data_IF_013255699945
#
_entry.id   IF_013255699945
#
_cell.length_a   1.000
_cell.length_b   1.000
_cell.length_c   1.000
_cell.angle_alpha   90.00
_cell.angle_beta   90.00
_cell.angle_gamma   90.00
#
_symmetry.space_group_name_H-M   'P 1'
#
loop_
_entity.id
_entity.type
_entity.pdbx_description
1 polymer ?
#
# COMPACT_ATOMS: atom_id res chain seq x y z
N UNK A 1 44.80 19.92 -5.62
CA UNK A 1 43.31 19.79 -6.37
C UNK A 1 42.27 18.60 -6.35
N UNK A 2 41.23 18.31 -5.47
CA UNK A 2 40.36 17.35 -5.70
C UNK A 2 39.25 17.06 -6.27
N UNK A 3 39.05 16.46 -7.11
CA UNK A 3 38.03 16.05 -7.69
C UNK A 3 36.59 16.23 -6.99
N UNK A 4 36.03 17.21 -7.43
CA UNK A 4 34.65 17.26 -7.15
C UNK A 4 33.96 15.88 -7.90
N UNK A 5 33.64 15.37 -6.82
CA UNK A 5 32.13 14.58 -6.67
C UNK A 5 31.32 14.65 -7.53
N UNK A 6 30.70 14.65 -8.50
CA UNK A 6 29.76 14.80 -8.97
C UNK A 6 28.26 14.07 -8.33
N UNK A 7 27.41 14.79 -7.32
CA UNK A 7 26.15 14.48 -6.81
C UNK A 7 26.00 13.84 -7.81
N UNK A 8 25.04 12.47 -7.68
CA UNK A 8 24.36 12.05 -8.71
C UNK A 8 22.87 13.03 -8.66
N UNK A 9 22.48 13.51 -10.06
CA UNK A 9 21.46 14.66 -10.04
C UNK A 9 20.04 13.69 -9.66
N UNK A 10 19.43 14.17 -8.66
CA UNK A 10 18.35 13.96 -7.92
C UNK A 10 17.49 14.17 -8.82
N UNK A 11 16.93 13.30 -9.51
CA UNK A 11 15.92 12.60 -10.18
C UNK A 11 14.64 13.25 -9.67
N UNK A 12 14.05 13.81 -10.38
CA UNK A 12 12.52 15.04 -9.64
C UNK A 12 11.44 14.70 -11.05
N UNK A 13 10.31 14.22 -10.27
CA UNK A 13 9.53 14.20 -11.42
C UNK A 13 8.69 15.60 -11.73
N UNK A 14 9.64 16.72 -11.50
CA UNK A 14 9.48 17.50 -12.15
C UNK A 14 10.33 17.86 -13.93
N UNK A 15 11.27 16.97 -13.49
CA UNK A 15 11.67 16.63 -14.95
C UNK A 15 11.27 15.99 -16.08
N UNK A 16 9.92 15.28 -15.42
CA UNK A 16 8.79 14.78 -16.09
C UNK A 16 8.46 14.94 -16.84
N UNK A 17 8.05 15.76 -18.41
CA UNK A 17 7.31 16.41 -19.23
C UNK A 17 6.25 15.41 -19.93
N UNK A 18 5.23 15.89 -20.09
CA UNK A 18 4.07 15.32 -20.81
C UNK A 18 4.76 14.55 -22.33
N UNK A 19 5.93 15.27 -23.14
CA UNK A 19 6.33 14.78 -24.65
C UNK A 19 7.06 13.96 -24.54
N UNK A 20 7.96 13.73 -23.04
CA UNK A 20 8.83 13.06 -23.39
C UNK A 20 8.23 11.15 -23.06
N UNK A 21 7.14 11.51 -21.75
CA UNK A 21 6.44 10.33 -21.14
C UNK A 21 5.10 9.31 -22.76
N UNK A 22 4.73 10.37 -23.67
CA UNK A 22 4.25 9.96 -24.74
C UNK A 22 5.20 9.65 -25.34
N UNK A 23 6.40 10.42 -26.07
CA UNK A 23 7.12 9.54 -27.08
C UNK A 23 7.89 8.47 -26.27
N UNK A 24 7.89 7.93 -24.86
CA UNK A 24 8.66 6.57 -25.36
C UNK A 24 7.85 6.05 -25.15
N UNK A 25 5.99 6.18 -24.60
CA UNK A 25 4.82 5.15 -24.93
C UNK A 25 4.74 4.82 -26.65
N UNK A 26 5.06 5.83 -27.13
CA UNK A 26 5.22 5.65 -28.84
C UNK A 26 6.20 4.91 -29.30
N UNK A 27 7.39 4.69 -28.57
CA UNK A 27 8.57 3.98 -28.66
C UNK A 27 8.25 2.43 -28.47
N UNK A 28 7.31 2.54 -27.28
CA UNK A 28 7.23 0.81 -26.70
C UNK A 28 5.83 0.20 -27.73
N UNK A 29 5.36 1.23 -29.00
CA UNK A 29 4.68 1.03 -29.65
C UNK A 29 2.76 0.73 -29.19
N UNK A 30 2.96 1.73 -28.57
CA UNK A 30 1.40 2.28 -28.23
C UNK A 30 1.37 4.01 -29.31
N UNK A 31 0.35 3.41 -29.84
CA UNK A 31 0.14 5.20 -30.59
C UNK A 31 -1.17 5.78 -30.03
N UNK A 32 -0.19 6.91 -29.49
CA UNK A 32 -0.60 7.59 -28.57
C UNK A 32 -1.69 8.72 -29.09
N UNK A 33 -2.87 9.42 -29.02
CA UNK A 33 -3.81 10.49 -29.73
C UNK A 33 -3.62 11.98 -28.83
N UNK A 34 -2.75 11.73 -27.95
CA UNK A 34 -1.91 13.35 -27.00
C UNK A 34 -3.03 13.37 -26.21
N UNK A 35 -4.26 12.75 -25.75
CA UNK A 35 -5.39 13.03 -24.64
C UNK A 35 -4.63 12.23 -23.52
N UNK A 36 -4.25 12.70 -22.60
CA UNK A 36 -3.79 12.25 -20.85
C UNK A 36 -4.68 13.08 -19.87
N UNK A 37 -4.75 12.33 -18.98
CA UNK A 37 -4.86 12.55 -17.39
C UNK A 37 -4.42 12.03 -16.24
N UNK A 38 -3.45 13.10 -15.05
CA UNK A 38 -3.42 12.61 -14.25
C UNK A 38 -4.12 11.49 -13.45
N UNK A 39 -3.88 10.40 -13.18
CA UNK A 39 -4.64 9.60 -11.86
C UNK A 39 -4.24 10.41 -10.58
N UNK A 40 -4.92 10.19 -9.65
CA UNK A 40 -4.80 10.47 -8.56
C UNK A 40 -3.62 9.56 -7.66
N UNK A 41 -2.54 9.69 -7.57
CA UNK A 41 -1.66 9.14 -7.06
C UNK A 41 -0.08 9.76 -6.48
N UNK A 42 -0.35 9.71 -5.40
CA UNK A 42 1.11 10.45 -4.31
C UNK A 42 2.08 9.76 -4.30
N UNK A 43 2.38 8.87 -4.43
CA UNK A 43 3.63 8.19 -4.37
C UNK A 43 4.05 7.92 -5.98
N UNK A 44 3.60 7.64 -7.01
CA UNK A 44 4.34 7.42 -8.57
C UNK A 44 3.45 8.29 -9.12
N UNK A 45 3.89 8.42 -10.93
CA UNK A 45 3.40 9.62 -11.57
C UNK A 45 2.49 8.61 -12.13
N UNK A 46 0.91 8.79 -11.85
CA UNK A 46 0.66 7.61 -12.74
C UNK A 46 -0.79 8.45 -14.02
N UNK A 47 -0.85 8.23 -15.20
CA UNK A 47 -1.47 8.92 -16.55
C UNK A 47 -2.56 7.68 -17.02
N UNK A 48 -3.52 8.20 -17.23
CA UNK A 48 -4.69 7.69 -18.18
C UNK A 48 -3.97 8.12 -19.71
N UNK A 49 -3.33 7.22 -20.51
CA UNK A 49 -3.16 7.99 -21.55
C UNK A 49 -4.37 7.47 -22.81
N UNK A 50 -4.52 8.51 -24.00
CA UNK A 50 -5.65 7.74 -25.04
C UNK A 50 -4.75 6.80 -26.07
N UNK A 51 -4.77 6.45 -26.70
CA UNK A 51 -4.75 5.60 -27.52
C UNK A 51 -5.60 5.42 -29.23
N UNK A 52 -4.89 5.82 -29.82
CA UNK A 52 -5.70 6.18 -31.85
C UNK A 52 -6.67 5.14 -31.99
N UNK A 53 -6.07 3.96 -31.72
CA UNK A 53 -7.15 2.60 -32.34
C UNK A 53 -7.40 1.77 -31.58
N UNK A 54 -7.55 2.07 -29.50
CA UNK A 54 -7.41 1.13 -28.77
C UNK A 54 -8.33 1.86 -27.34
N UNK A 55 -8.38 0.96 -26.48
CA UNK A 55 -8.83 1.66 -25.32
C UNK A 55 -7.93 2.06 -24.51
N UNK A 56 -7.98 3.32 -23.76
CA UNK A 56 -6.92 4.36 -22.97
C UNK A 56 -6.30 3.29 -22.35
N UNK A 57 -5.00 2.81 -21.84
CA UNK A 57 -4.02 2.52 -21.53
C UNK A 57 -3.62 3.32 -19.94
N UNK A 58 -2.76 2.30 -18.74
CA UNK A 58 -2.54 3.61 -17.75
C UNK A 58 -0.64 3.48 -17.87
N UNK A 59 -0.26 4.52 -17.32
CA UNK A 59 0.87 4.09 -17.40
C UNK A 59 1.47 5.03 -16.29
N UNK A 60 2.40 4.27 -15.68
CA UNK A 60 3.06 4.44 -13.98
C UNK A 60 4.33 4.42 -13.83
N UNK A 61 4.28 5.79 -13.53
CA UNK A 61 6.26 6.56 -13.48
C UNK A 61 6.60 5.27 -12.41
N UNK A 62 7.46 5.20 -11.74
CA UNK A 62 8.14 4.75 -10.46
C UNK A 62 8.51 5.78 -9.75
N UNK A 63 8.34 6.69 -8.27
CA UNK A 63 9.09 7.81 -7.93
C UNK A 63 10.79 7.07 -7.64
N UNK A 64 11.28 7.69 -7.85
CA UNK A 64 12.96 7.56 -8.36
C UNK A 64 13.05 6.99 -6.45
N UNK A 65 14.82 5.87 -6.59
CA UNK A 65 15.05 5.97 -5.08
C UNK A 65 13.77 5.51 -4.29
N UNK A 66 12.92 4.62 -4.66
CA UNK A 66 11.56 4.16 -3.92
C UNK A 66 12.29 2.53 -3.97
N UNK A 67 11.89 2.19 -4.88
CA UNK A 67 12.03 0.35 -4.86
C UNK A 67 12.90 0.44 -5.94
N UNK A 68 14.23 -0.77 -6.01
CA UNK A 68 14.75 -1.45 -6.53
C UNK A 68 14.48 -2.19 -8.31
N UNK A 69 15.06 -2.23 -9.11
CA UNK A 69 14.47 -2.69 -10.44
C UNK A 69 13.88 -4.07 -10.34
N UNK A 70 14.57 -4.65 -9.38
CA UNK A 70 14.06 -6.01 -8.53
C UNK A 70 13.16 -6.14 -7.92
N UNK A 71 12.98 -5.32 -7.15
CA UNK A 71 11.73 -5.09 -6.32
C UNK A 71 10.60 -4.83 -6.80
N UNK A 72 10.43 -3.80 -8.20
CA UNK A 72 9.33 -3.47 -9.13
C UNK A 72 9.33 -4.87 -9.88
N UNK A 73 10.00 -5.74 -10.12
CA UNK A 73 10.06 -6.93 -10.74
C UNK A 73 9.11 -8.02 -10.24
N UNK A 74 9.84 -8.21 -8.57
CA UNK A 74 8.94 -9.37 -8.17
C UNK A 74 7.79 -8.24 -7.60
N UNK A 75 7.14 -7.28 -7.76
CA UNK A 75 5.87 -6.71 -7.91
C UNK A 75 4.70 -7.17 -9.16
N UNK A 76 5.65 -6.96 -10.13
CA UNK A 76 5.01 -7.11 -11.35
C UNK A 76 4.76 -9.24 -12.04
N UNK A 77 5.77 -9.66 -10.92
CA UNK A 77 5.75 -10.85 -10.88
C UNK A 77 4.42 -11.54 -10.56
N UNK A 78 4.40 -11.43 -9.00
CA UNK A 78 3.40 -11.50 -8.49
C UNK A 78 1.88 -10.94 -8.77
N UNK A 79 2.01 -10.16 -9.16
CA UNK A 79 0.45 -9.82 -9.90
C UNK A 79 0.25 -10.57 -10.99
N UNK A 80 1.01 -11.44 -12.00
CA UNK A 80 1.30 -12.14 -13.09
C UNK A 80 0.40 -13.07 -12.99
N UNK A 81 1.19 -13.70 -11.54
CA UNK A 81 0.50 -14.90 -10.83
C UNK A 81 -0.39 -14.87 -10.31
N UNK A 82 -0.96 -14.18 -10.15
CA UNK A 82 -2.11 -13.91 -9.58
C UNK A 82 -3.03 -13.76 -10.83
N UNK A 83 -2.78 -13.00 -12.10
CA UNK A 83 -3.75 -12.97 -13.38
C UNK A 83 -3.69 -14.38 -13.82
N UNK A 84 -2.60 -15.32 -14.09
CA UNK A 84 -2.44 -16.12 -14.58
C UNK A 84 -3.62 -17.52 -13.41
N UNK A 85 -3.54 -17.56 -12.15
CA UNK A 85 -4.50 -17.85 -11.13
C UNK A 85 -6.03 -17.43 -11.87
N UNK A 86 -6.29 -16.68 -12.45
CA UNK A 86 -7.82 -16.53 -12.85
C UNK A 86 -7.87 -15.21 -11.48
N UNK A 87 -7.34 -14.58 -10.71
CA UNK A 87 -7.70 -13.90 -9.70
C UNK A 87 -7.92 -12.28 -10.42
N UNK A 88 -8.91 -11.25 -10.27
CA UNK A 88 -9.21 -10.40 -11.12
C UNK A 88 -8.22 -9.30 -10.61
N UNK A 89 -6.90 -9.29 -10.91
CA UNK A 89 -6.19 -8.08 -10.65
C UNK A 89 -5.48 -7.50 -11.80
N UNK A 90 -5.00 -6.35 -11.80
CA UNK A 90 -4.78 -5.78 -13.09
C UNK A 90 -3.32 -5.91 -13.61
N UNK A 91 -2.55 -6.70 -14.10
CA UNK A 91 -0.92 -6.89 -14.23
C UNK A 91 -0.68 -5.88 -15.45
N UNK A 92 0.94 -5.49 -15.29
CA UNK A 92 1.11 -4.31 -16.34
C UNK A 92 1.63 -5.52 -17.52
N UNK A 93 1.28 -4.76 -18.37
CA UNK A 93 1.56 -4.86 -19.33
C UNK A 93 2.93 -5.56 -20.29
N UNK A 94 3.34 -6.93 -20.96
CA UNK A 94 4.40 -7.60 -20.91
C UNK A 94 4.85 -7.12 -22.38
N UNK A 95 5.59 -6.27 -22.46
CA UNK A 95 6.33 -5.49 -23.72
C UNK A 95 7.88 -6.11 -24.09
N UNK A 96 7.94 -6.57 -24.96
CA UNK A 96 9.30 -7.23 -25.46
C UNK A 96 9.83 -8.14 -24.50
N UNK A 97 8.79 -9.05 -23.91
CA UNK A 97 9.56 -9.69 -22.51
C UNK A 97 9.61 -8.98 -21.06
N UNK A 98 9.59 -8.13 -21.10
CA UNK A 98 9.54 -7.02 -20.26
C UNK A 98 8.74 -6.56 -20.09
N UNK A 99 8.37 -6.55 -18.20
CA UNK A 99 7.01 -5.22 -17.67
C UNK A 99 7.36 -4.11 -16.87
N UNK A 100 9.03 -3.87 -17.12
CA UNK A 100 9.58 -2.90 -16.50
C UNK A 100 9.86 -2.28 -17.60
N UNK A 101 9.89 -1.24 -18.17
CA UNK A 101 10.35 0.09 -19.04
C UNK A 101 11.10 1.26 -18.49
N UNK A 102 11.69 1.96 -19.26
CA UNK A 102 12.25 2.95 -19.10
C UNK A 102 11.39 3.80 -20.11
N UNK A 103 11.52 5.32 -19.63
CA UNK A 103 11.33 6.32 -20.38
C UNK A 103 12.38 7.66 -19.96
N UNK A 104 13.52 7.56 -21.10
CA UNK A 104 14.78 8.60 -20.08
C UNK A 104 15.18 7.46 -19.04
N UNK A 105 15.12 8.52 -18.08
CA UNK A 105 15.74 8.16 -16.81
C UNK A 105 14.70 7.59 -15.77
N UNK A 106 13.29 7.69 -16.62
CA UNK A 106 12.34 6.93 -15.28
C UNK A 106 11.87 5.90 -16.06
N UNK A 107 11.20 4.71 -14.68
CA UNK A 107 11.21 3.68 -14.83
C UNK A 107 9.50 3.76 -14.80
N UNK A 108 9.11 3.22 -16.18
CA UNK A 108 7.83 2.90 -16.33
C UNK A 108 7.39 1.79 -16.42
N UNK A 109 6.02 1.33 -15.82
CA UNK A 109 5.02 0.01 -16.28
C UNK A 109 3.65 0.69 -17.00
N UNK A 110 2.96 0.32 -17.79
CA UNK A 110 2.04 0.61 -18.78
C UNK A 110 1.01 -0.93 -18.09
N UNK A 111 -0.16 -0.46 -17.85
CA UNK A 111 -1.58 -1.57 -17.63
C UNK A 111 -2.65 -1.33 -18.11
N UNK A 112 -3.76 -1.84 -18.18
CA UNK A 112 -4.51 -1.98 -19.33
C UNK A 112 -5.98 -1.36 -18.24
N UNK A 113 -6.15 -0.14 -18.82
CA UNK A 113 -6.74 0.71 -18.20
C UNK A 113 -8.16 -0.18 -17.62
N UNK A 114 -8.73 0.08 -16.30
CA UNK A 114 -9.70 -0.84 -16.08
C UNK A 114 -10.75 0.80 -15.72
N UNK A 115 -11.89 0.13 -15.48
CA UNK A 115 -13.33 1.30 -14.94
C UNK A 115 -14.05 0.54 -13.87
N UNK A 116 -14.26 1.56 -12.84
CA UNK A 116 -15.13 0.94 -11.84
C UNK A 116 -15.15 1.76 -10.52
N UNK A 117 -16.00 1.86 -9.55
CA UNK A 117 -15.70 2.69 -8.29
C UNK A 117 -15.39 1.34 -7.34
N UNK A 118 -14.92 2.00 -6.11
CA UNK A 118 -15.27 1.23 -4.81
C UNK A 118 -15.31 0.37 -4.18
N UNK A 119 -16.14 -0.18 -3.78
CA UNK A 119 -16.91 -1.21 -2.90
C UNK A 119 -17.63 -0.62 -2.04
N UNK A 120 -18.90 -1.04 -2.24
CA UNK A 120 -20.08 -0.10 -1.22
C UNK A 120 -19.85 -1.37 0.52
N UNK A 121 -19.37 -1.00 1.50
CA UNK A 121 -18.74 -1.44 2.61
C UNK A 121 -19.85 -2.23 3.60
N UNK A 122 -21.00 -1.16 3.26
CA UNK A 122 -22.42 -1.58 4.00
C UNK A 122 -23.12 -2.96 3.90
N UNK A 123 -22.76 -3.15 2.70
CA UNK A 123 -22.78 -4.60 1.80
C UNK A 123 -22.52 -5.75 2.82
N UNK A 124 -22.75 -6.47 2.95
CA UNK A 124 -22.20 -7.55 3.77
C UNK A 124 -22.06 -8.63 2.58
N UNK A 125 -22.91 -8.90 1.72
CA UNK A 125 -22.03 -9.55 0.07
C UNK A 125 -21.61 -9.38 -0.52
N UNK A 126 -20.90 -7.76 -0.49
CA UNK A 126 -19.86 -7.07 -1.26
C UNK A 126 -18.37 -8.12 -0.36
N UNK A 127 -18.50 -7.80 1.04
CA UNK A 127 -17.54 -8.17 1.75
C UNK A 127 -17.27 -9.99 1.53
N UNK A 128 -18.20 -10.42 1.55
CA UNK A 128 -18.57 -12.01 1.25
C UNK A 128 -17.30 -11.87 0.71
N UNK A 129 -18.16 -11.60 -1.00
CA UNK A 129 -16.95 -11.73 -2.42
C UNK A 129 -15.66 -11.40 -2.08
N UNK A 130 -15.05 -10.25 -1.44
CA UNK A 130 -14.18 -9.61 -1.03
C UNK A 130 -12.63 -10.69 -0.42
N UNK A 131 -13.76 -11.47 0.66
CA UNK A 131 -13.29 -11.97 1.67
C UNK A 131 -12.80 -13.62 0.55
N UNK A 132 -13.65 -13.48 -0.67
CA UNK A 132 -13.38 -14.79 -1.31
C UNK A 132 -12.21 -14.68 -2.00
N UNK A 133 -11.73 -13.15 -2.56
CA UNK A 133 -11.09 -12.67 -3.55
C UNK A 133 -9.31 -12.93 -2.70
N UNK A 134 -9.71 -11.84 -1.75
CA UNK A 134 -8.76 -11.52 -0.28
C UNK A 134 -7.78 -13.71 -0.28
N UNK A 135 -8.55 -14.29 -0.09
CA UNK A 135 -8.34 -15.58 -0.02
C UNK A 135 -7.67 -16.38 -0.92
N UNK A 136 -8.20 -15.67 -2.05
CA UNK A 136 -7.37 -16.29 -3.37
C UNK A 136 -6.16 -16.06 -3.79
N UNK A 137 -5.81 -14.77 -3.27
CA UNK A 137 -4.66 -13.75 -3.72
C UNK A 137 -3.58 -14.52 -2.83
N UNK A 138 -4.32 -14.74 -1.25
CA UNK A 138 -3.18 -15.70 -0.17
C UNK A 138 -2.70 -16.72 -0.55
N UNK A 139 -3.71 -17.73 -1.08
CA UNK A 139 -3.66 -18.89 -1.72
C UNK A 139 -2.21 -19.04 -2.46
N UNK A 140 -2.34 -18.08 -3.35
CA UNK A 140 -1.16 -17.90 -4.31
C UNK A 140 0.07 -17.09 -3.98
N UNK A 141 0.04 -16.26 -2.96
CA UNK A 141 0.78 -15.77 -1.95
C UNK A 141 1.90 -16.61 -1.14
N UNK A 142 1.12 -17.74 -0.85
CA UNK A 142 1.71 -18.65 0.65
C UNK A 142 2.59 -19.61 -0.28
N UNK A 143 2.15 -19.46 -1.63
CA UNK A 143 3.09 -20.44 -2.51
C UNK A 143 4.52 -20.27 -3.07
N UNK A 144 5.20 -19.22 -2.75
CA UNK A 144 6.51 -19.04 -2.85
C UNK A 144 6.22 -17.81 -1.69
N UNK A 145 8.01 -17.26 -1.64
CA UNK A 145 8.59 -15.65 -0.53
C UNK A 145 8.54 -14.73 -1.98
N UNK A 146 8.75 -13.47 -1.52
CA UNK A 146 9.85 -12.23 -1.95
C UNK A 146 10.92 -12.83 -1.79
N UNK A 147 11.75 -12.16 -2.48
CA UNK A 147 13.43 -12.39 -2.55
C UNK A 147 14.06 -10.91 -1.78
N UNK A 148 13.46 -9.86 -2.96
CA UNK A 148 13.47 -8.56 -2.22
C UNK A 148 13.06 -7.40 -1.52
N UNK A 149 11.24 -8.01 -2.02
CA UNK A 149 10.63 -6.85 -1.58
C UNK A 149 10.07 -7.46 0.39
N UNK A 150 10.34 -6.42 1.22
CA UNK A 150 10.33 -5.77 2.39
C UNK A 150 9.57 -6.83 3.52
N UNK A 151 9.20 -7.00 4.14
CA UNK A 151 8.08 -7.45 5.56
C UNK A 151 7.73 -6.54 6.07
N UNK A 152 6.39 -6.57 6.73
CA UNK A 152 6.13 -5.80 7.53
C UNK A 152 6.31 -6.14 8.91
N UNK A 153 7.04 -5.07 9.03
CA UNK A 153 7.90 -5.37 10.85
C UNK A 153 8.05 -4.15 11.52
N UNK A 154 8.61 -4.20 12.84
CA UNK A 154 8.33 -2.93 13.82
C UNK A 154 9.53 -2.36 12.74
N UNK A 155 11.07 -2.87 12.41
CA UNK A 155 11.91 -2.07 11.65
C UNK A 155 11.72 -0.93 10.68
N UNK A 156 10.77 -1.39 9.89
CA UNK A 156 10.59 -0.85 8.68
C UNK A 156 9.12 0.03 8.89
N UNK A 157 8.56 -0.40 9.82
CA UNK A 157 6.95 0.41 9.83
C UNK A 157 7.01 1.39 10.66
N UNK A 158 8.08 1.13 12.12
CA UNK A 158 7.88 2.13 12.88
C UNK A 158 9.47 2.41 13.13
N UNK A 159 10.11 2.18 13.44
CA UNK A 159 11.98 2.46 13.97
C UNK A 159 12.59 3.06 12.92
N UNK A 160 12.43 2.85 11.77
CA UNK A 160 12.86 3.91 10.82
C UNK A 160 12.35 5.08 10.28
N UNK A 161 10.86 4.76 10.45
CA UNK A 161 10.06 6.17 10.22
C UNK A 161 10.44 6.93 11.34
N UNK A 162 10.04 5.92 12.63
CA UNK A 162 10.75 7.43 14.30
C UNK A 162 11.76 7.89 14.10
N UNK A 163 12.84 7.53 13.45
CA UNK A 163 14.26 7.65 13.74
C UNK A 163 13.99 8.94 12.51
N UNK A 164 13.84 8.65 11.26
CA UNK A 164 13.62 9.86 10.05
C UNK A 164 13.17 11.21 10.66
N UNK A 165 11.78 10.93 11.28
CA UNK A 165 10.68 12.18 11.71
C UNK A 165 11.86 12.65 13.06
N UNK A 166 12.47 12.00 14.00
CA UNK A 166 13.11 12.64 14.75
C UNK A 166 14.19 13.73 14.32
N UNK A 167 15.22 12.72 13.71
CA UNK A 167 16.44 13.09 12.84
C UNK A 167 16.54 14.57 12.54
N UNK A 168 15.39 14.87 11.59
CA UNK A 168 14.70 15.52 10.63
C UNK A 168 14.42 16.78 11.50
N UNK A 169 13.87 16.38 12.46
CA UNK A 169 13.06 17.64 13.51
C UNK A 169 11.91 17.89 13.07
N UNK A 170 11.50 16.91 12.41
CA UNK A 170 9.45 17.35 11.96
C UNK A 170 8.99 16.68 13.19
N UNK A 171 9.26 16.18 14.21
CA UNK A 171 8.85 16.70 15.56
C UNK A 171 8.76 17.57 16.29
N UNK A 172 7.98 18.57 16.72
CA UNK A 172 8.25 20.01 17.72
C UNK A 172 9.32 19.64 18.70
N UNK A 173 9.89 19.79 19.06
CA UNK A 173 10.79 19.84 20.33
C UNK A 173 10.17 19.54 21.24
N UNK A 174 9.24 20.64 21.90
CA UNK A 174 8.57 20.63 23.16
C UNK A 174 7.41 18.92 23.18
N UNK A 175 7.06 18.85 21.97
CA UNK A 175 6.23 17.08 21.60
C UNK A 175 7.50 16.15 21.76
N UNK A 176 8.66 16.11 21.79
CA UNK A 176 9.40 15.45 21.35
C UNK A 176 9.20 14.06 22.78
N UNK A 177 9.66 14.92 23.51
CA UNK A 177 9.39 13.34 25.11
C UNK A 177 8.11 12.82 25.37
N UNK A 178 6.83 13.60 24.70
CA UNK A 178 6.02 13.01 24.53
C UNK A 178 5.46 11.67 23.93
N UNK A 179 6.50 12.38 22.54
CA UNK A 179 6.04 11.50 21.31
C UNK A 179 6.78 10.14 21.56
N UNK A 180 8.24 10.25 22.31
CA UNK A 180 9.14 9.31 22.77
C UNK A 180 8.63 8.15 23.29
N UNK A 181 8.06 8.80 24.38
CA UNK A 181 7.16 8.01 25.29
C UNK A 181 6.24 7.06 25.13
N UNK A 182 5.18 7.78 24.23
CA UNK A 182 3.89 6.91 23.05
C UNK A 182 4.70 6.18 22.27
N UNK A 183 6.19 6.23 21.88
CA UNK A 183 6.14 4.91 21.35
C UNK A 183 7.07 4.02 21.72
N UNK A 184 7.69 4.31 23.02
CA UNK A 184 8.01 2.93 23.77
C UNK A 184 6.77 2.26 23.77
N UNK A 185 5.85 2.51 24.46
CA UNK A 185 4.45 2.28 24.59
C UNK A 185 3.65 1.37 23.37
N UNK A 186 3.88 2.03 22.42
CA UNK A 186 3.29 1.42 20.92
C UNK A 186 4.08 -0.30 21.05
N UNK A 187 5.19 -0.17 21.38
CA UNK A 187 6.33 -1.00 20.41
C UNK A 187 6.16 -2.03 21.73
N UNK A 188 5.67 -1.88 23.44
CA UNK A 188 5.42 -2.41 24.35
C UNK A 188 3.97 -3.66 23.85
N UNK A 189 3.05 -2.59 23.62
CA UNK A 189 1.51 -3.07 23.31
C UNK A 189 1.49 -3.88 21.75
N UNK A 190 2.52 -3.95 20.81
CA UNK A 190 3.17 -4.69 19.69
C UNK A 190 3.43 -6.09 20.25
N UNK A 191 4.41 -5.95 21.12
CA UNK A 191 4.87 -7.56 21.40
C UNK A 191 3.79 -8.10 22.65
N UNK A 192 2.87 -7.16 22.94
CA UNK A 192 2.44 -7.89 23.93
C UNK A 192 0.90 -8.33 22.77
N UNK A 193 0.60 -8.08 21.85
CA UNK A 193 -0.58 -8.35 20.84
C UNK A 193 0.70 -9.68 19.80
N UNK A 194 2.17 -9.62 19.47
CA UNK A 194 2.45 -10.69 19.46
C UNK A 194 2.44 -11.82 19.90
N UNK A 195 2.51 -11.91 21.26
CA UNK A 195 2.40 -12.78 22.09
C UNK A 195 1.40 -13.62 22.10
N UNK A 196 0.47 -13.08 22.46
CA UNK A 196 -0.79 -13.71 21.81
C UNK A 196 -1.14 -14.40 21.19
N UNK A 197 -0.55 -14.35 19.80
CA UNK A 197 -0.57 -14.93 18.73
C UNK A 197 -0.08 -16.56 18.31
N UNK A 198 0.79 -16.95 19.43
CA UNK A 198 1.65 -18.12 18.97
C UNK A 198 2.45 -18.31 17.89
N UNK A 199 2.25 -17.26 16.86
CA UNK A 199 3.16 -17.24 15.44
C UNK A 199 2.49 -17.32 14.70
N UNK A 200 2.86 -16.53 13.32
CA UNK A 200 1.27 -16.44 12.06
C UNK A 200 2.47 -16.55 10.65
N UNK A 201 1.98 -16.94 9.92
CA UNK A 201 2.17 -17.23 8.57
C UNK A 201 2.59 -15.85 7.88
N UNK A 202 3.87 -15.48 7.46
CA UNK A 202 3.81 -14.41 6.74
C UNK A 202 3.62 -15.06 4.85
N UNK A 203 3.17 -14.34 4.25
CA UNK A 203 2.50 -14.59 2.95
C UNK A 203 3.01 -13.21 2.08
N UNK A 204 2.95 -13.67 0.57
CA UNK A 204 3.09 -12.54 0.10
C UNK A 204 1.13 -11.64 -0.04
N UNK A 205 1.25 -10.59 0.31
CA UNK A 205 0.36 -10.04 0.32
C UNK A 205 0.05 -8.59 -0.27
N UNK A 206 -1.45 -7.87 -0.90
CA UNK A 206 -1.05 -6.76 -1.18
C UNK A 206 -0.36 -5.81 -0.41
N UNK A 207 -0.66 -5.90 0.90
CA UNK A 207 -0.15 -5.30 2.12
C UNK A 207 -0.95 -3.53 2.19
N UNK A 208 -1.38 -3.00 1.04
CA UNK A 208 -2.01 -1.82 1.23
C UNK A 208 -3.61 -1.99 0.09
N UNK A 209 -4.30 -2.81 0.97
CA UNK A 209 -5.43 -3.32 0.59
C UNK A 209 -6.69 -2.87 0.71
N UNK A 210 -7.20 -1.50 0.81
CA UNK A 210 -8.06 -0.85 0.75
C UNK A 210 -9.36 -1.00 -0.38
N UNK A 211 -10.43 -0.18 0.38
CA UNK A 211 -11.57 0.29 -0.72
C UNK A 211 -11.03 1.00 -2.07
N UNK A 212 -10.71 1.48 -1.54
CA UNK A 212 -9.75 2.53 -2.81
C UNK A 212 -9.00 1.64 -3.97
N UNK A 213 -8.60 0.87 -3.73
CA UNK A 213 -7.85 -0.29 -4.47
C UNK A 213 -8.24 -1.48 -4.74
N UNK A 214 -9.80 -1.11 -5.03
CA UNK A 214 -10.52 -2.30 -5.79
C UNK A 214 -11.24 -1.34 -6.60
N UNK A 215 -11.94 -1.54 -8.03
CA UNK A 215 -12.47 -1.28 -8.77
C UNK A 215 -13.91 -2.35 -8.93
N UNK A 216 -14.75 -1.57 -8.85
CA UNK A 216 -16.23 -2.90 -8.82
C UNK A 216 -17.14 -1.82 -9.76
N UNK A 217 -17.19 -2.62 -11.04
CA UNK A 217 -17.86 -2.80 -12.49
C UNK A 217 -19.15 -3.22 -12.51
N UNK A 218 -20.06 -3.24 -12.76
CA UNK A 218 -21.15 -4.33 -13.11
C UNK A 218 -21.13 -5.63 -12.11
N UNK A 219 -20.96 -5.56 -11.12
CA UNK A 219 -20.45 -7.11 -10.49
C UNK A 219 -18.53 -7.54 -10.84
N UNK A 220 -17.85 -6.94 -11.69
CA UNK A 220 -16.76 -7.23 -12.29
C UNK A 220 -15.59 -6.71 -10.77
N UNK A 221 -15.10 -7.08 -10.35
CA UNK A 221 -13.85 -6.60 -9.47
C UNK A 221 -12.35 -6.81 -10.17
N UNK A 222 -11.88 -5.47 -9.91
CA UNK A 222 -10.69 -5.15 -10.81
C UNK A 222 -9.90 -4.44 -9.54
N UNK A 223 -8.69 -5.53 -8.77
CA UNK A 223 -7.68 -5.05 -7.90
C UNK A 223 -6.48 -4.63 -8.53
N UNK A 224 -6.27 -3.38 -8.04
CA UNK A 224 -5.12 -2.31 -8.63
C UNK A 224 -4.09 -2.12 -7.65
N UNK A 225 -2.55 -1.70 -8.10
CA UNK A 225 -1.98 -1.06 -7.44
C UNK A 225 -1.30 -1.98 -6.22
N UNK A 226 -0.53 -2.67 -6.79
CA UNK A 226 0.37 -3.89 -5.77
C UNK A 226 1.75 -3.37 -5.73
N UNK A 227 1.89 -1.76 -5.40
CA UNK A 227 2.86 -1.35 -5.27
C UNK A 227 3.97 -1.58 -4.15
N UNK A 228 3.02 -1.68 -3.11
CA UNK A 228 3.07 -1.67 -1.70
C UNK A 228 3.22 -3.16 -1.19
N UNK A 229 3.03 -4.03 -1.99
CA UNK A 229 3.10 -5.52 -1.89
C UNK A 229 4.23 -6.15 -1.47
N UNK A 230 4.08 -6.88 0.02
CA UNK A 230 5.74 -7.52 0.57
C UNK A 230 4.84 -8.64 1.76
N UNK A 231 5.49 -9.27 1.90
CA UNK A 231 5.41 -10.56 2.82
C UNK A 231 5.05 -9.96 4.66
N UNK A 232 3.81 -10.59 4.50
CA UNK A 232 2.63 -10.12 5.92
C UNK A 232 2.07 -11.06 6.50
N UNK A 233 1.25 -10.81 7.63
CA UNK A 233 0.01 -11.54 7.91
C UNK A 233 -0.83 -11.51 7.19
N UNK A 234 -2.35 -12.57 7.25
CA UNK A 234 -3.26 -12.32 6.47
C UNK A 234 -3.86 -11.37 6.29
N UNK A 235 -4.36 -11.18 8.14
CA UNK A 235 -5.27 -9.68 8.59
C UNK A 235 -5.03 -8.85 7.92
N UNK A 236 -3.52 -8.49 7.69
CA UNK A 236 -2.93 -7.00 6.95
C UNK A 236 -4.18 -6.24 6.16
N UNK A 237 -4.62 -7.58 4.84
CA UNK A 237 -5.65 -7.39 4.14
C UNK A 237 -6.66 -7.38 4.42
N UNK A 238 -7.16 -7.71 5.05
CA UNK A 238 -8.56 -8.03 5.42
C UNK A 238 -9.33 -6.71 6.45
N UNK A 239 -8.41 -6.18 7.57
CA UNK A 239 -8.46 -5.18 8.77
C UNK A 239 -9.03 -3.87 8.00
N UNK A 240 -8.44 -3.50 6.94
CA UNK A 240 -8.73 -2.33 6.50
C UNK A 240 -10.23 -2.37 5.37
N UNK A 241 -10.90 -3.09 5.03
CA UNK A 241 -12.35 -3.35 4.90
C UNK A 241 -13.11 -3.03 6.07
N UNK A 242 -12.76 -2.89 7.38
CA UNK A 242 -13.76 -3.11 8.38
C UNK A 242 -13.80 -1.73 8.78
N UNK A 243 -14.85 -1.13 8.84
CA UNK A 243 -15.37 0.37 9.34
C UNK A 243 -16.08 0.80 10.57
N UNK A 244 -16.33 1.86 11.09
CA UNK A 244 -17.68 1.66 12.33
C UNK A 244 -16.73 1.64 13.46
N UNK A 245 -17.65 1.54 14.75
CA UNK A 245 -17.82 0.96 16.08
C UNK A 245 -17.19 -0.51 16.00
N UNK A 246 -17.16 -1.03 17.17
CA UNK A 246 -16.82 -2.95 17.25
C UNK A 246 -18.30 -3.62 17.56
N UNK A 247 -19.16 -2.77 17.50
CA UNK A 247 -20.55 -3.79 16.80
C UNK A 247 -21.12 -3.49 15.46
N UNK A 248 -20.29 -2.54 14.81
CA UNK A 248 -20.28 -2.30 12.78
C UNK A 248 -19.31 -3.38 12.72
N UNK A 249 -18.41 -3.37 12.91
CA UNK A 249 -16.99 -4.17 12.40
C UNK A 249 -17.17 -6.03 12.75
N UNK A 250 -17.91 -6.71 13.56
CA UNK A 250 -18.14 -7.61 14.17
C UNK A 250 -19.16 -8.37 13.17
N UNK A 251 -19.84 -7.82 12.08
CA UNK A 251 -20.60 -8.33 10.76
C UNK A 251 -19.89 -7.92 9.78
N UNK A 252 -19.63 -7.07 9.67
CA UNK A 252 -18.28 -7.16 8.42
C UNK A 252 -17.48 -7.48 8.38
N UNK A 253 -16.59 -8.04 9.92
CA UNK A 253 -15.38 -9.58 9.79
C UNK A 253 -16.24 -10.39 9.58
N UNK A 254 -17.14 -10.93 10.17
CA UNK A 254 -18.24 -12.56 9.72
C UNK A 254 -18.23 -12.63 8.44
N UNK A 255 -18.77 -11.41 7.73
CA UNK A 255 -19.10 -11.65 6.01
C UNK A 255 -17.54 -11.87 5.37
N UNK A 256 -16.77 -11.22 5.67
CA UNK A 256 -15.22 -11.18 5.04
C UNK A 256 -14.78 -12.74 5.40
N UNK A 257 -14.59 -12.80 7.10
CA UNK A 257 -13.74 -14.70 6.89
C UNK A 257 -14.65 -15.15 6.70
N UNK A 258 -16.37 -15.39 6.14
CA UNK A 258 -16.86 -16.36 5.94
C UNK A 258 -16.57 -16.45 4.05
N UNK A 259 -16.77 -15.47 3.40
CA UNK A 259 -16.09 -15.52 1.64
C UNK A 259 -14.72 -16.19 2.07
N UNK A 260 -13.64 -15.54 3.34
CA UNK A 260 -11.82 -16.25 2.81
C UNK A 260 -11.97 -17.67 3.36
N UNK A 261 -13.16 -18.13 3.99
CA UNK A 261 -13.01 -19.30 4.67
C UNK A 261 -13.51 -20.58 3.58
N UNK A 262 -13.90 -19.95 2.55
CA UNK A 262 -14.05 -20.81 1.19
C UNK A 262 -13.11 -21.13 0.35
N UNK A 263 -11.99 -20.39 0.31
CA UNK A 263 -10.82 -20.89 0.10
C UNK A 263 -9.62 -21.16 0.72
N UNK A 264 -9.50 -20.78 2.10
CA UNK A 264 -8.25 -20.51 2.73
C UNK A 264 -8.52 -20.19 4.22
N UNK A 265 -8.17 -21.52 5.07
CA UNK A 265 -7.98 -21.46 6.75
C UNK A 265 -7.76 -20.30 7.16
N UNK A 266 -8.84 -19.05 8.12
CA UNK A 266 -8.27 -18.08 8.77
C UNK A 266 -7.62 -18.63 10.00
N UNK A 267 -6.41 -18.19 10.27
CA UNK A 267 -6.67 -18.63 12.15
C UNK A 267 -6.95 -16.99 12.54
N UNK A 268 -8.13 -17.22 13.55
CA UNK A 268 -8.46 -16.18 14.38
C UNK A 268 -7.38 -15.82 15.28
N UNK A 269 -6.47 -16.21 16.01
CA UNK A 269 -5.46 -15.67 16.32
C UNK A 269 -4.78 -14.30 15.78
N UNK A 270 -4.64 -14.49 14.43
CA UNK A 270 -4.23 -13.09 14.38
C UNK A 270 -5.43 -12.16 14.34
N UNK A 271 -6.43 -11.91 14.23
CA UNK A 271 -7.46 -10.58 14.80
C UNK A 271 -6.80 -9.76 15.95
N UNK A 272 -5.70 -11.10 16.64
CA UNK A 272 -5.03 -9.69 18.04
C UNK A 272 -3.82 -8.77 17.28
N UNK A 273 -3.80 -8.94 16.06
CA UNK A 273 -2.67 -7.88 15.18
C UNK A 273 -3.28 -6.99 14.63
N UNK A 274 -4.32 -6.71 14.96
CA UNK A 274 -5.38 -5.69 14.04
C UNK A 274 -4.51 -4.24 14.69
N UNK A 275 -4.62 -4.03 15.78
CA UNK A 275 -4.63 -3.01 16.21
C UNK A 275 -2.69 -2.63 16.57
N UNK A 276 -2.13 -3.90 16.30
CA UNK A 276 -0.45 -3.47 16.52
C UNK A 276 -0.69 -2.89 14.87
N UNK A 277 -1.25 -3.75 13.47
CA UNK A 277 -0.73 -3.14 12.50
C UNK A 277 -1.35 -1.69 11.94
N UNK A 278 -2.52 -1.68 12.55
CA UNK A 278 -2.91 -0.13 12.67
C UNK A 278 -2.25 0.66 13.50
N UNK A 279 -1.26 0.68 14.16
CA UNK A 279 -0.31 1.11 15.56
C UNK A 279 0.93 1.64 14.30
N UNK A 280 1.46 0.17 13.58
CA UNK A 280 2.56 0.28 12.93
C UNK A 280 1.87 1.56 11.46
N UNK A 281 0.65 1.33 11.53
CA UNK A 281 0.61 2.02 9.69
C UNK A 281 0.54 3.46 10.17
N UNK A 282 0.02 4.01 11.83
CA UNK A 282 0.07 5.45 11.95
C UNK A 282 1.57 6.12 11.65
N UNK A 283 2.85 5.25 12.44
CA UNK A 283 4.03 5.64 12.32
C UNK A 283 4.63 5.53 11.34
N UNK A 284 4.62 4.72 10.12
CA UNK A 284 4.43 4.14 9.16
C UNK A 284 4.28 5.84 8.20
N UNK A 285 2.81 5.85 8.27
CA UNK A 285 2.32 7.64 7.53
C UNK A 285 3.11 8.45 7.62
N UNK A 286 3.44 8.59 9.00
CA UNK A 286 3.94 9.99 9.12
C UNK A 286 5.53 9.86 8.54
N UNK A 287 6.29 9.00 8.89
CA UNK A 287 7.33 9.14 7.98
C UNK A 287 7.31 8.95 6.73
N UNK A 288 6.08 8.44 5.84
CA UNK A 288 6.32 8.25 4.59
C UNK A 288 6.02 10.11 4.05
N UNK A 289 4.78 10.73 4.80
CA UNK A 289 4.35 11.93 4.55
C UNK A 289 5.92 13.19 4.72
N UNK A 290 6.53 12.57 6.07
CA UNK A 290 8.23 13.50 6.21
C UNK A 290 8.91 13.13 5.20
N UNK A 291 9.42 12.12 4.54
CA UNK A 291 10.21 11.58 3.45
C UNK A 291 9.92 12.30 2.42
N UNK A 292 8.83 12.94 2.34
CA UNK A 292 8.48 13.49 0.48
C UNK A 292 8.11 14.55 1.10
N UNK A 293 8.34 15.88 2.07
CA UNK A 293 7.88 16.59 2.28
C UNK A 293 8.52 18.08 1.63
N UNK A 294 9.87 17.18 1.33
CA UNK A 294 10.26 18.72 -0.01
C UNK A 294 9.97 18.55 -1.09
N UNK A 295 9.07 17.67 -1.51
CA UNK A 295 7.95 17.79 -2.67
C UNK A 295 6.96 18.77 -3.01
N UNK A 296 6.86 20.12 -3.73
CA UNK A 296 5.74 20.79 -3.77
C UNK A 296 4.24 20.71 -3.67
N UNK A 297 4.56 18.97 -4.09
CA UNK A 297 3.36 18.84 -4.71
C UNK A 297 2.57 17.63 -3.27
N UNK A 298 3.17 17.71 -2.39
CA UNK A 298 2.72 16.73 -0.97
C UNK A 298 2.37 18.16 -0.39
N UNK A 299 3.15 19.38 -0.17
CA UNK A 299 2.49 20.22 0.64
C UNK A 299 1.79 20.47 0.33
N UNK A 300 1.22 20.94 -0.78
CA UNK A 300 0.11 21.32 -1.67
C UNK A 300 -1.28 20.82 -1.23
N UNK A 301 -1.20 18.80 -1.46
CA UNK A 301 -1.80 17.87 -0.91
C UNK A 301 -2.46 17.77 0.55
N UNK A 302 -1.22 17.50 1.47
CA UNK A 302 -1.21 17.55 2.68
C UNK A 302 -0.61 18.94 3.76
N UNK A 303 -1.46 20.06 3.42
CA UNK A 303 -1.21 21.30 4.18
C UNK A 303 -1.53 21.31 5.86
N UNK A 304 -1.88 19.93 6.16
CA UNK A 304 -2.19 19.87 7.26
C UNK A 304 -0.83 19.47 8.10
N UNK A 305 0.00 18.54 7.67
CA UNK A 305 1.12 17.76 7.96
C UNK A 305 2.06 18.93 8.42
N UNK A 306 2.78 18.20 9.29
CA UNK A 306 4.40 18.85 9.75
C UNK A 306 3.63 20.48 10.75
N UNK A 307 2.39 20.43 11.25
CA UNK A 307 1.25 21.51 12.31
C UNK A 307 1.87 21.21 13.77
N UNK A 308 1.91 22.25 14.25
CA UNK A 308 1.64 21.32 15.92
C UNK A 308 0.27 20.96 16.41
N UNK A 309 -0.70 20.94 15.60
CA UNK A 309 -1.65 20.36 15.36
C UNK A 309 -2.18 19.17 15.29
N UNK A 310 -1.25 18.71 13.76
CA UNK A 310 -1.04 17.45 13.93
C UNK A 310 -0.62 16.85 14.54
N UNK A 311 1.09 17.01 15.21
CA UNK A 311 1.25 16.55 16.13
C UNK A 311 1.06 15.77 17.25
N UNK A 312 0.28 17.36 17.80
CA UNK A 312 -0.58 16.84 18.77
C UNK A 312 -1.98 15.90 18.94
N UNK A 313 -2.35 15.56 17.81
CA UNK A 313 -3.47 14.69 17.22
C UNK A 313 -3.00 13.34 16.66
N UNK A 314 -1.82 13.28 16.22
CA UNK A 314 -0.74 11.61 16.24
C UNK A 314 -0.44 11.22 16.95
N UNK A 315 0.05 11.73 18.24
CA UNK A 315 0.18 11.34 19.60
C UNK A 315 -0.95 11.06 20.56
N UNK A 316 -1.90 11.89 20.57
CA UNK A 316 -2.93 10.93 21.08
C UNK A 316 -3.72 10.00 20.35
N UNK A 317 -3.43 9.87 18.57
CA UNK A 317 -3.94 8.27 17.94
C UNK A 317 -3.23 7.57 18.57
N UNK A 318 -1.74 7.59 18.86
CA UNK A 318 -0.96 6.83 19.23
C UNK A 318 -1.69 6.46 20.46
N UNK A 319 -1.48 6.69 21.65
CA UNK A 319 -2.12 6.74 22.86
C UNK A 319 -3.47 6.22 22.71
N UNK A 320 -4.34 6.18 21.95
CA UNK A 320 -5.79 5.15 21.75
C UNK A 320 -5.64 3.96 21.18
N UNK A 321 -4.31 3.58 20.03
CA UNK A 321 -3.82 2.89 19.74
C UNK A 321 -2.86 1.51 21.11
N UNK A 322 -2.41 2.55 21.81
CA UNK A 322 -1.81 1.92 22.87
C UNK A 322 -3.05 1.02 24.13
N UNK A 323 -3.77 1.93 23.90
CA UNK A 323 -5.65 1.36 24.54
C UNK A 323 -6.03 0.23 24.22
N UNK A 324 -6.17 0.44 22.38
CA UNK A 324 -7.01 -0.65 22.08
C UNK A 324 -6.13 -1.87 21.78
N UNK A 325 -4.75 -1.68 21.81
CA UNK A 325 -4.04 -3.32 21.54
C UNK A 325 -4.24 -3.86 23.17
N UNK A 326 -4.69 -3.60 24.56
CA UNK A 326 -4.91 -3.97 25.36
C UNK A 326 -6.50 -4.43 26.03
N UNK A 327 -6.87 -4.50 24.30
CA UNK A 327 -8.22 -4.48 24.61
C UNK A 327 -8.77 -6.15 23.86
N UNK A 328 -9.77 -7.01 23.84
CA UNK A 328 -10.06 -8.06 23.01
C UNK A 328 -10.17 -7.77 21.59
N UNK A 329 -9.51 -8.97 20.78
CA UNK A 329 -9.62 -8.67 19.63
C UNK A 329 -11.53 -8.03 19.10
N UNK A 330 -11.76 -8.26 18.11
CA UNK A 330 -12.90 -8.80 17.56
C UNK A 330 -13.19 -9.80 17.47
N UNK A 331 -14.61 -10.62 18.03
CA UNK A 331 -14.75 -11.65 18.19
C UNK A 331 -15.62 -12.05 16.62
N UNK A 332 -14.78 -13.34 16.03
CA UNK A 332 -14.96 -14.04 15.54
C UNK A 332 -15.23 -15.91 15.69
N UNK A 333 -16.61 -16.44 15.11
CA UNK A 333 -16.76 -17.48 15.32
C UNK A 333 -16.67 -18.47 14.11
N UNK A 334 -16.22 -19.65 13.93
CA UNK A 334 -16.79 -20.13 13.04
C UNK A 334 -18.08 -21.41 13.21
N UNK A 335 -19.30 -20.89 12.79
CA UNK A 335 -20.32 -21.43 12.73
C UNK A 335 -20.77 -22.42 12.11
#
# INVERSE_FOLDING_TARGET
MPLMSSNPSSLSYADLQPDDFLGALDELGYRCDGRFLALNSYENRVYQVGIEDGPPIVAKFYRPNRWSDDEIREEHQFALELADAEIPVVPPDVIANETLQKAGEFRLAVYPRRGGRAPELDQLDMLEQLGRLIARIHLCGESSEFRTRPYIDVETYAEIPKSFLTDNDFVPRELLPAYESVFEQVLEGIDHCNDRVNGFDMLRIHADFHPGNVLVDQDRFHIVDFDDCRSGPAVQDLWMFLSGDREEKTPQLAALLKGYQAFRQFDAAELHLVEALRSLRYVHYAGWLARRWDDPAFRQAFPWFNTQRYWDEHILSLREQVAAMQEPPLEWRDD
#
